data_IF_077470652398
#
_entry.id   IF_077470652398
#
_cell.length_a   1.000
_cell.length_b   1.000
_cell.length_c   1.000
_cell.angle_alpha   90.00
_cell.angle_beta   90.00
_cell.angle_gamma   90.00
#
_symmetry.space_group_name_H-M   'P 1'
#
loop_
_entity.id
_entity.type
_entity.pdbx_description
1 polymer ?
#
# COMPACT_ATOMS: atom_id res chain seq x y z
N UNK A 1 16.47 -12.46 -16.28
CA UNK A 1 16.29 -12.35 -17.72
C UNK A 1 15.79 -13.90 -17.94
N UNK A 2 16.31 -15.07 -17.58
CA UNK A 2 16.49 -16.79 -17.74
C UNK A 2 15.19 -16.65 -17.36
N UNK A 3 14.49 -16.50 -16.21
CA UNK A 3 13.31 -17.13 -14.92
C UNK A 3 12.41 -17.03 -15.72
N UNK A 4 12.40 -15.17 -16.26
CA UNK A 4 11.34 -14.65 -16.86
C UNK A 4 10.89 -15.37 -18.16
N UNK A 5 11.94 -15.94 -18.75
CA UNK A 5 12.05 -16.73 -20.59
C UNK A 5 11.44 -17.93 -20.36
N UNK A 6 11.79 -18.61 -19.30
CA UNK A 6 11.01 -19.95 -18.53
C UNK A 6 9.73 -19.70 -17.99
N UNK A 7 9.35 -19.00 -17.58
CA UNK A 7 7.93 -18.82 -16.74
C UNK A 7 6.93 -18.30 -17.78
N UNK A 8 7.31 -18.21 -19.14
CA UNK A 8 6.57 -17.73 -20.23
C UNK A 8 5.77 -15.97 -19.96
N UNK A 9 5.14 -15.68 -20.83
CA UNK A 9 4.44 -14.54 -20.39
C UNK A 9 2.96 -14.61 -19.95
N UNK A 10 2.40 -15.61 -20.42
CA UNK A 10 1.14 -15.91 -19.67
C UNK A 10 1.35 -15.70 -18.25
N UNK A 11 2.23 -16.31 -17.37
CA UNK A 11 2.11 -16.72 -16.25
C UNK A 11 2.09 -15.43 -15.62
N UNK A 12 3.02 -13.93 -16.34
CA UNK A 12 3.33 -12.91 -15.59
C UNK A 12 2.53 -12.07 -15.85
N UNK A 13 1.46 -12.30 -16.94
CA UNK A 13 0.46 -11.92 -16.94
C UNK A 13 -0.90 -11.85 -16.09
N UNK A 14 -0.94 -13.04 -16.14
CA UNK A 14 -2.03 -13.86 -15.16
C UNK A 14 -1.91 -13.23 -13.89
N UNK A 15 -0.24 -13.00 -12.99
CA UNK A 15 0.35 -12.96 -11.67
C UNK A 15 -0.43 -11.17 -11.47
N UNK A 16 0.09 -10.30 -12.27
CA UNK A 16 -0.16 -9.41 -12.56
C UNK A 16 -1.72 -8.86 -12.30
N UNK A 17 -2.68 -9.57 -13.50
CA UNK A 17 -3.48 -9.42 -13.56
C UNK A 17 -4.28 -9.94 -12.00
N UNK A 18 -4.08 -11.17 -11.42
CA UNK A 18 -4.67 -11.55 -10.36
C UNK A 18 -4.51 -10.81 -8.84
N UNK A 19 -3.56 -10.30 -9.41
CA UNK A 19 -3.25 -9.13 -7.89
C UNK A 19 -4.11 -8.25 -8.02
N UNK A 20 -3.85 -7.67 -9.50
CA UNK A 20 -4.73 -6.48 -9.59
C UNK A 20 -6.82 -6.65 -9.40
N UNK A 21 -6.90 -7.42 -9.70
CA UNK A 21 -8.49 -7.78 -9.44
C UNK A 21 -8.38 -7.71 -8.22
N UNK A 22 -7.46 -8.46 -6.88
CA UNK A 22 -7.53 -8.50 -5.47
C UNK A 22 -7.71 -6.72 -5.19
N UNK A 23 -6.51 -6.26 -5.24
CA UNK A 23 -6.08 -5.15 -4.95
C UNK A 23 -6.89 -4.21 -4.94
N UNK A 24 -7.83 -4.58 -6.54
CA UNK A 24 -8.45 -3.86 -6.42
C UNK A 24 -9.78 -3.40 -5.62
N UNK A 25 -10.46 -4.03 -5.14
CA UNK A 25 -11.38 -4.37 -3.89
C UNK A 25 -11.31 -3.49 -3.02
N UNK A 26 -12.40 -2.40 -3.28
CA UNK A 26 -12.07 -1.36 -2.26
C UNK A 26 -12.32 -1.36 -1.00
N UNK A 27 -12.00 -2.13 -0.01
CA UNK A 27 -12.54 -2.43 1.45
C UNK A 27 -13.12 -1.21 2.26
N UNK A 28 -12.55 0.02 2.17
CA UNK A 28 -12.89 1.09 2.97
C UNK A 28 -14.13 1.41 2.60
N UNK A 29 -14.40 1.59 1.35
CA UNK A 29 -16.03 2.11 0.80
C UNK A 29 -16.38 0.82 1.27
N UNK A 30 -16.53 -0.59 1.08
CA UNK A 30 -17.51 -1.34 1.22
C UNK A 30 -17.87 -1.29 2.89
N UNK A 31 -17.40 -1.52 3.30
CA UNK A 31 -17.47 -1.61 5.01
C UNK A 31 -18.38 -0.07 5.57
N UNK A 32 -17.65 0.92 5.21
CA UNK A 32 -18.76 1.93 5.30
C UNK A 32 -20.12 1.93 5.11
N UNK A 33 -20.07 2.02 3.41
CA UNK A 33 -21.24 1.92 3.25
C UNK A 33 -22.12 0.57 3.98
N UNK A 34 -21.49 -0.61 3.87
CA UNK A 34 -22.56 -1.72 4.70
C UNK A 34 -23.22 -1.13 6.59
N UNK A 35 -21.82 -0.39 6.54
CA UNK A 35 -22.21 -0.30 8.09
C UNK A 35 -23.19 0.92 8.19
N UNK A 36 -23.55 1.87 7.18
CA UNK A 36 -24.49 2.94 6.97
C UNK A 36 -23.64 4.41 7.39
N UNK A 37 -22.86 4.62 7.15
CA UNK A 37 -21.76 5.90 7.23
C UNK A 37 -21.70 6.72 6.37
N UNK A 38 -21.09 7.88 6.96
CA UNK A 38 -21.61 8.64 5.07
C UNK A 38 -20.24 8.37 4.03
N UNK A 39 -20.59 8.75 3.54
CA UNK A 39 -19.48 8.26 2.20
C UNK A 39 -17.88 8.74 2.49
N UNK A 40 -17.01 8.00 2.36
CA UNK A 40 -15.87 8.21 2.88
C UNK A 40 -15.08 9.40 1.91
N UNK A 41 -15.62 9.17 0.56
CA UNK A 41 -15.53 9.93 -0.62
C UNK A 41 -15.46 11.46 -0.43
N UNK A 42 -16.76 11.71 0.53
CA UNK A 42 -16.95 13.08 0.48
C UNK A 42 -16.25 14.06 1.66
N UNK A 43 -15.79 13.23 2.73
CA UNK A 43 -14.78 13.79 3.62
C UNK A 43 -13.23 13.70 3.95
N UNK A 44 -12.75 14.82 4.61
CA UNK A 44 -11.49 14.65 4.85
C UNK A 44 -10.78 14.38 3.46
N UNK A 45 -9.75 13.72 3.63
CA UNK A 45 -8.95 13.36 2.20
C UNK A 45 -9.11 12.86 0.94
N UNK A 46 -10.66 13.09 1.47
CA UNK A 46 -11.31 11.97 0.00
C UNK A 46 -11.10 10.09 -0.27
N UNK A 47 -9.71 9.81 0.59
CA UNK A 47 -9.60 8.71 0.41
C UNK A 47 -9.81 7.35 0.34
N UNK A 48 -10.21 6.22 0.19
CA UNK A 48 -10.96 5.29 0.30
C UNK A 48 -10.22 4.43 1.61
N UNK A 49 -8.90 4.50 2.33
CA UNK A 49 -8.07 3.89 3.12
C UNK A 49 -8.47 4.66 4.38
N UNK A 50 -7.67 3.56 5.63
CA UNK A 50 -7.90 3.59 6.58
C UNK A 50 -8.02 5.40 7.58
N UNK A 51 -7.06 5.49 7.25
CA UNK A 51 -6.88 7.14 8.16
C UNK A 51 -8.28 8.21 7.53
N UNK A 52 -8.58 7.81 6.41
CA UNK A 52 -10.57 8.34 6.45
C UNK A 52 -11.16 7.85 6.87
N UNK A 53 -11.21 6.73 6.36
CA UNK A 53 -12.17 5.70 7.91
C UNK A 53 -12.32 6.68 9.11
N UNK A 54 -10.91 6.28 9.35
CA UNK A 54 -11.23 6.75 11.02
C UNK A 54 -11.82 8.27 11.40
N UNK A 55 -12.02 8.91 10.60
CA UNK A 55 -12.30 10.42 10.62
C UNK A 55 -14.20 10.05 10.71
N UNK A 56 -14.68 9.33 10.15
CA UNK A 56 -16.01 9.16 10.79
C UNK A 56 -16.38 8.87 11.97
N UNK A 57 -15.67 8.18 12.91
CA UNK A 57 -15.36 8.31 14.10
C UNK A 57 -15.43 6.89 14.27
N UNK A 58 -15.47 5.63 13.40
CA UNK A 58 -15.61 4.46 13.83
C UNK A 58 -14.22 3.90 13.41
N UNK A 59 -13.96 3.45 14.71
CA UNK A 59 -12.32 2.80 14.81
C UNK A 59 -12.41 1.48 14.28
N UNK A 60 -13.22 0.61 14.51
CA UNK A 60 -13.35 -0.65 13.72
C UNK A 60 -13.68 -0.24 12.66
N UNK A 61 -14.20 0.29 11.80
CA UNK A 61 -14.43 -0.24 10.37
C UNK A 61 -12.52 0.26 9.81
N UNK A 62 -12.00 1.03 10.52
CA UNK A 62 -10.68 1.75 10.17
C UNK A 62 -9.86 0.77 10.55
N UNK A 63 -9.74 0.00 11.64
CA UNK A 63 -8.99 -0.85 12.04
C UNK A 63 -8.94 -2.05 10.35
N UNK A 64 -10.22 -2.26 10.43
CA UNK A 64 -10.79 -3.63 9.53
C UNK A 64 -10.56 -3.52 7.69
N UNK A 65 -10.64 -1.95 7.75
CA UNK A 65 -9.92 -1.78 6.43
C UNK A 65 -8.24 -1.74 6.48
N UNK A 66 -7.73 -1.23 7.47
CA UNK A 66 -6.39 -1.51 7.73
C UNK A 66 -5.96 -2.87 7.32
N UNK A 67 -6.81 -3.85 7.80
CA UNK A 67 -6.07 -5.30 7.86
C UNK A 67 -6.58 -6.04 6.68
N UNK A 68 -8.11 -5.53 6.15
CA UNK A 68 -8.21 -6.13 4.96
C UNK A 68 -7.67 -5.54 3.47
N UNK A 69 -6.90 -4.08 3.50
CA UNK A 69 -6.04 -3.71 2.84
C UNK A 69 -4.86 -4.19 2.68
N UNK A 70 -4.54 -4.86 3.59
CA UNK A 70 -2.85 -5.38 3.77
C UNK A 70 -3.00 -6.70 3.19
N UNK A 71 -4.35 -7.37 3.72
CA UNK A 71 -4.69 -8.89 3.26
C UNK A 71 -4.99 -8.81 1.55
N UNK A 72 -5.42 -8.05 1.17
CA UNK A 72 -5.45 -8.03 -0.34
C UNK A 72 -4.16 -7.60 -0.90
N UNK A 73 -3.18 -7.16 -0.29
CA UNK A 73 -1.66 -6.85 -0.78
C UNK A 73 -1.12 -8.65 -0.73
N UNK A 74 -1.01 -9.10 0.81
CA UNK A 74 -0.16 -10.37 1.25
C UNK A 74 -1.11 -11.71 0.57
N UNK A 75 -2.24 -11.59 0.25
CA UNK A 75 -2.91 -12.90 0.15
C UNK A 75 -2.65 -13.17 -1.56
N UNK A 76 -2.75 -12.34 -2.71
CA UNK A 76 -1.94 -12.46 -4.18
C UNK A 76 -0.63 -13.26 -4.09
N UNK A 77 0.26 -12.54 -3.05
CA UNK A 77 1.55 -12.70 -3.16
C UNK A 77 2.07 -14.13 -2.96
N UNK A 78 1.54 -14.58 -1.36
CA UNK A 78 1.47 -15.84 -1.08
C UNK A 78 0.62 -17.14 -1.94
N UNK A 79 0.04 -17.02 -2.96
CA UNK A 79 -0.28 -17.60 -3.80
C UNK A 79 0.58 -17.62 -4.99
N UNK A 80 0.83 -16.74 -5.02
CA UNK A 80 1.93 -16.55 -6.65
C UNK A 80 3.19 -17.14 -5.96
N UNK A 81 3.58 -16.92 -4.84
CA UNK A 81 5.03 -17.41 -4.76
C UNK A 81 4.62 -18.87 -4.98
N UNK A 82 3.94 -19.62 -5.18
CA UNK A 82 3.97 -21.67 -5.13
C UNK A 82 4.42 -21.41 -6.82
N UNK A 83 4.73 -20.24 -7.69
CA UNK A 83 4.96 -20.10 -9.22
C UNK A 83 6.85 -19.24 -9.11
N UNK A 84 7.06 -19.15 -8.05
CA UNK A 84 8.40 -18.30 -7.58
C UNK A 84 8.39 -17.35 -7.49
N UNK A 85 9.73 -15.94 -7.33
CA UNK A 85 9.42 -15.10 -6.68
C UNK A 85 8.99 -14.63 -7.61
N UNK A 86 9.17 -14.25 -9.22
CA UNK A 86 9.11 -13.45 -9.93
C UNK A 86 7.32 -13.18 -9.93
N UNK A 87 6.84 -13.99 -9.82
CA UNK A 87 5.27 -13.91 -10.17
C UNK A 87 4.89 -13.54 -8.95
N UNK A 88 5.24 -13.92 -7.63
CA UNK A 88 4.48 -12.93 -6.60
C UNK A 88 4.84 -11.53 -5.91
N UNK A 89 6.06 -11.09 -6.92
CA UNK A 89 6.14 -9.72 -6.89
C UNK A 89 5.21 -9.05 -7.46
N UNK A 90 5.22 -9.47 -8.89
CA UNK A 90 4.43 -9.44 -10.10
C UNK A 90 3.07 -9.30 -9.02
N UNK A 91 2.12 -10.19 -8.67
CA UNK A 91 1.21 -10.20 -8.00
C UNK A 91 0.74 -9.06 -6.99
N UNK A 92 2.49 -8.79 -6.52
CA UNK A 92 2.33 -7.77 -5.05
C UNK A 92 1.68 -6.29 -5.72
N UNK A 93 2.86 -6.18 -6.83
CA UNK A 93 2.60 -5.16 -7.82
C UNK A 93 0.95 -4.60 -8.21
N UNK A 94 0.44 -5.98 -8.71
CA UNK A 94 -0.77 -6.06 -9.51
C UNK A 94 -1.60 -5.57 -8.11
N UNK A 95 -1.84 -5.80 -7.02
CA UNK A 95 -2.62 -5.46 -5.98
C UNK A 95 -1.98 -4.31 -5.80
N UNK A 96 -1.16 -3.89 -5.57
CA UNK A 96 -0.92 -2.26 -5.12
C UNK A 96 -1.45 -1.12 -6.27
N UNK A 97 -0.92 -1.79 -7.30
CA UNK A 97 -1.64 -1.08 -8.88
C UNK A 97 -3.31 -1.14 -9.01
N UNK A 98 -4.13 -2.10 -8.35
CA UNK A 98 -5.53 -2.25 -8.24
C UNK A 98 -5.64 -1.71 -6.98
N UNK A 99 -5.41 -1.39 -6.23
CA UNK A 99 -5.75 -0.74 -4.67
C UNK A 99 -5.31 0.98 -4.83
N UNK A 100 -4.44 1.55 -6.15
CA UNK A 100 -4.31 3.16 -5.89
C UNK A 100 -5.12 3.56 -7.08
N UNK A 101 -5.89 2.26 -8.16
CA UNK A 101 -6.85 2.67 -9.57
C UNK A 101 -7.80 1.60 -9.91
N UNK A 102 -8.61 1.55 -8.82
CA UNK A 102 -9.73 0.82 -9.32
C UNK A 102 -10.38 0.14 -10.21
N UNK A 103 -10.43 -0.62 -11.30
CA UNK A 103 -11.46 -0.43 -12.24
C UNK A 103 -13.20 0.15 -11.76
N UNK A 104 -13.36 -0.85 -11.38
CA UNK A 104 -15.07 -0.18 -10.41
C UNK A 104 -15.37 1.34 -10.15
N UNK A 105 -13.64 2.06 -9.36
CA UNK A 105 -13.78 3.56 -8.54
C UNK A 105 -13.29 4.35 -10.05
N UNK A 106 -13.28 4.08 -11.41
CA UNK A 106 -12.77 4.73 -12.01
C UNK A 106 -11.66 5.18 -12.23
N UNK A 107 -10.81 4.31 -11.38
CA UNK A 107 -9.36 4.62 -11.45
C UNK A 107 -8.57 5.52 -10.21
N UNK A 108 -10.21 5.41 -9.40
CA UNK A 108 -10.19 7.07 -8.07
C UNK A 108 -10.11 5.66 -6.94
N UNK A 109 -8.67 5.34 -6.32
CA UNK A 109 -8.51 4.69 -5.52
C UNK A 109 -7.77 5.45 -4.19
N UNK A 110 -7.18 4.24 -3.61
CA UNK A 110 -6.41 4.62 -2.33
C UNK A 110 -4.94 5.30 -2.18
N UNK A 111 -4.23 5.28 -1.21
CA UNK A 111 -2.69 5.91 -1.37
C UNK A 111 -2.02 4.60 -1.17
N UNK A 112 -1.97 3.87 -1.00
CA UNK A 112 -1.48 2.43 -0.98
C UNK A 112 -1.05 2.00 0.28
N UNK A 113 -0.70 2.35 1.28
CA UNK A 113 0.36 1.98 2.15
C UNK A 113 -0.28 0.76 3.10
N UNK A 114 -1.27 0.33 2.91
CA UNK A 114 -1.65 -0.70 3.99
C UNK A 114 -1.14 -2.40 2.82
N UNK A 115 -1.74 -1.65 1.70
CA UNK A 115 -1.30 -2.80 0.34
C UNK A 115 0.00 -2.83 0.67
N UNK A 116 1.16 -1.94 0.62
CA UNK A 116 2.17 -1.82 0.48
C UNK A 116 3.07 -2.35 1.68
N UNK A 117 2.44 -2.52 2.66
CA UNK A 117 2.37 -3.10 3.97
C UNK A 117 2.10 -4.76 4.05
N UNK A 118 1.06 -5.00 3.06
CA UNK A 118 0.87 -6.27 3.11
C UNK A 118 1.29 -6.84 2.03
N UNK A 119 1.78 -6.30 0.80
CA UNK A 119 3.04 -6.97 0.03
C UNK A 119 3.97 -7.36 0.16
N UNK A 120 5.01 -6.30 1.38
CA UNK A 120 6.26 -7.00 2.35
C UNK A 120 5.72 -7.83 3.27
N UNK A 121 4.69 -7.70 3.95
CA UNK A 121 4.19 -8.47 4.84
C UNK A 121 4.60 -10.26 4.28
N UNK A 122 4.17 -10.67 2.89
CA UNK A 122 4.61 -11.78 2.27
C UNK A 122 5.97 -11.73 1.78
N UNK A 123 6.63 -10.64 1.36
CA UNK A 123 7.92 -11.13 0.77
C UNK A 123 9.11 -10.66 1.62
N UNK A 124 8.81 -9.62 2.49
CA UNK A 124 10.36 -9.40 3.34
C UNK A 124 9.44 -8.61 4.85
N UNK A 125 9.16 -9.48 5.76
CA UNK A 125 8.28 -8.98 7.07
C UNK A 125 9.31 -8.15 7.89
N UNK A 126 10.75 -8.37 7.80
CA UNK A 126 11.35 -7.44 8.43
C UNK A 126 11.30 -5.71 8.19
N UNK A 127 10.65 -5.67 6.63
CA UNK A 127 10.50 -4.26 6.27
C UNK A 127 9.13 -3.69 7.01
N UNK A 128 8.19 -4.75 7.26
CA UNK A 128 7.07 -4.18 7.59
C UNK A 128 7.43 -4.22 9.42
N UNK A 129 8.24 -4.22 9.91
CA UNK A 129 8.88 -3.95 11.40
C UNK A 129 9.55 -2.59 11.39
N UNK A 130 9.96 -2.68 10.40
CA UNK A 130 11.13 -1.29 10.34
C UNK A 130 10.29 0.00 9.67
N UNK A 131 9.24 -0.09 8.64
CA UNK A 131 7.64 0.53 8.04
C UNK A 131 7.87 0.91 9.42
N UNK A 132 6.81 -0.08 10.50
CA UNK A 132 5.98 0.39 11.23
C UNK A 132 6.83 0.74 12.68
N UNK A 133 8.23 1.20 12.52
CA UNK A 133 8.98 1.45 13.68
C UNK A 133 8.65 3.38 13.15
N UNK A 134 9.52 3.57 11.53
CA UNK A 134 9.35 3.94 11.44
C UNK A 134 7.89 5.12 11.14
N UNK A 135 6.71 4.59 10.83
CA UNK A 135 5.48 5.24 11.02
C UNK A 135 5.01 5.89 12.48
N UNK A 136 5.23 4.99 13.26
CA UNK A 136 5.11 4.84 14.65
C UNK A 136 6.12 6.35 15.46
N UNK A 137 7.32 6.81 15.01
CA UNK A 137 8.03 7.43 15.62
C UNK A 137 7.63 8.44 15.00
N UNK A 138 7.47 8.56 13.65
CA UNK A 138 7.20 9.75 13.15
C UNK A 138 5.46 10.48 13.36
N UNK A 139 4.58 9.65 13.38
CA UNK A 139 3.43 9.65 14.15
C UNK A 139 3.22 10.10 15.24
N UNK A 140 3.95 9.74 16.19
CA UNK A 140 4.10 10.33 17.75
C UNK A 140 4.77 11.39 17.45
N UNK A 141 5.64 12.08 17.00
CA UNK A 141 6.26 13.15 17.18
C UNK A 141 5.54 13.96 16.48
N UNK A 142 5.05 14.16 15.08
CA UNK A 142 4.12 15.25 14.20
C UNK A 142 2.23 14.89 14.11
N UNK A 143 2.51 13.81 14.60
CA UNK A 143 0.67 13.57 14.68
C UNK A 143 0.41 13.80 13.28
N UNK A 144 1.13 13.80 11.98
CA UNK A 144 0.65 13.52 10.53
C UNK A 144 1.18 12.09 10.23
N UNK A 145 -0.29 11.46 10.18
CA UNK A 145 -0.26 10.13 9.12
C UNK A 145 0.36 10.24 7.89
N UNK A 146 0.11 11.09 7.15
CA UNK A 146 0.92 11.57 5.62
C UNK A 146 2.05 11.18 5.98
N UNK A 147 2.95 12.12 6.37
CA UNK A 147 4.00 12.30 6.86
C UNK A 147 5.09 10.86 7.22
N UNK A 148 4.56 10.69 8.54
CA UNK A 148 4.50 8.97 8.78
C UNK A 148 4.80 7.96 7.64
N UNK A 149 3.80 8.07 6.53
CA UNK A 149 3.79 7.25 5.31
C UNK A 149 5.02 7.38 4.04
N UNK A 150 4.90 8.49 4.32
CA UNK A 150 6.65 9.17 3.57
C UNK A 150 7.39 8.71 3.64
N UNK A 151 7.42 9.46 5.10
CA UNK A 151 9.07 8.65 5.13
C UNK A 151 9.36 7.19 5.30
N UNK A 152 8.67 6.64 6.35
CA UNK A 152 8.85 5.21 5.69
C UNK A 152 8.58 4.67 4.69
N UNK A 153 7.81 5.17 3.69
CA UNK A 153 8.05 4.32 2.37
C UNK A 153 9.08 4.92 1.08
N UNK A 154 10.28 5.53 1.98
CA UNK A 154 11.36 6.28 1.53
C UNK A 154 12.14 5.23 1.61
N UNK A 155 12.53 5.11 3.52
CA UNK A 155 13.70 4.62 3.88
C UNK A 155 13.46 2.85 3.54
N UNK A 156 11.94 2.66 3.82
CA UNK A 156 12.48 0.85 3.92
C UNK A 156 12.83 0.15 2.63
N UNK A 157 12.62 0.95 1.13
CA UNK A 157 12.86 0.34 -0.18
C UNK A 157 14.43 0.66 -0.36
N UNK A 158 14.79 2.09 0.44
CA UNK A 158 16.61 2.28 0.10
C UNK A 158 17.43 1.07 1.01
N UNK A 159 16.82 0.54 2.54
CA UNK A 159 16.84 -0.09 3.18
C UNK A 159 17.67 -1.30 2.17
N UNK A 160 16.33 -1.92 1.24
CA UNK A 160 16.41 -3.10 0.97
C UNK A 160 16.92 -2.68 -0.10
N UNK A 161 17.09 -1.93 -1.06
CA UNK A 161 18.08 -1.79 -2.17
C UNK A 161 19.46 -2.03 -1.37
N UNK A 162 19.81 -1.80 -0.82
CA UNK A 162 21.41 -1.31 0.11
C UNK A 162 21.13 -3.42 0.68
N UNK A 163 20.42 -3.61 0.93
CA UNK A 163 20.76 -5.03 1.16
C UNK A 163 20.88 -5.93 0.02
N UNK A 164 20.33 -5.40 -0.74
CA UNK A 164 19.78 -6.38 -2.15
C UNK A 164 21.86 -5.97 -2.82
N UNK A 165 22.56 -5.00 -2.74
CA UNK A 165 23.25 -4.51 -3.43
C UNK A 165 25.22 -5.46 -2.71
N UNK A 166 24.73 -5.29 -1.19
CA UNK A 166 25.62 -6.18 -0.38
C UNK A 166 24.78 -7.83 -0.73
N UNK A 167 24.10 -8.06 -1.07
CA UNK A 167 23.90 -9.65 -1.24
C UNK A 167 24.37 -10.05 -3.02
N UNK A 168 25.48 -10.80 -3.05
CA UNK A 168 26.00 -11.13 -4.48
C UNK A 168 24.78 -12.22 -5.08
N UNK A 169 23.83 -11.38 -5.62
CA UNK A 169 22.74 -12.28 -6.32
C UNK A 169 21.50 -11.76 -5.96
N UNK A 170 20.56 -10.38 -5.94
CA UNK A 170 19.54 -10.32 -5.53
C UNK A 170 18.45 -9.84 -6.65
N UNK A 171 17.37 -10.25 -6.21
CA UNK A 171 16.22 -10.07 -6.26
C UNK A 171 16.03 -8.87 -6.71
N UNK A 172 15.04 -8.27 -7.76
CA UNK A 172 14.67 -7.23 -7.80
C UNK A 172 13.45 -6.42 -6.97
N UNK A 173 13.24 -7.26 -5.54
CA UNK A 173 12.46 -6.53 -4.70
C UNK A 173 12.49 -5.10 -4.11
N UNK A 174 14.13 -4.87 -4.08
CA UNK A 174 13.97 -3.33 -3.69
C UNK A 174 13.86 -2.36 -4.74
N UNK A 175 14.14 -2.80 -5.90
CA UNK A 175 13.47 -2.05 -6.87
C UNK A 175 11.75 -1.83 -7.00
N UNK A 176 11.60 -3.18 -7.21
CA UNK A 176 9.87 -2.95 -7.01
C UNK A 176 8.98 -2.04 -5.95
N UNK A 177 9.61 -2.22 -4.48
CA UNK A 177 9.64 -1.47 -3.56
C UNK A 177 9.98 0.49 -3.73
N UNK A 178 10.64 0.28 -4.24
CA UNK A 178 11.23 1.71 -4.93
C UNK A 178 10.34 2.35 -6.11
N UNK A 179 9.79 1.23 -6.52
CA UNK A 179 8.73 1.88 -7.91
C UNK A 179 6.98 1.92 -7.57
N UNK A 180 6.78 1.10 -6.36
CA UNK A 180 5.58 1.11 -5.38
C UNK A 180 5.43 2.53 -4.73
N UNK A 181 6.88 2.73 -3.79
CA UNK A 181 6.78 4.28 -3.50
C UNK A 181 6.51 5.61 -4.01
N UNK A 182 7.38 5.42 -4.90
CA UNK A 182 7.74 6.60 -6.26
C UNK A 182 5.72 6.68 -6.07
N UNK A 183 4.84 5.56 -6.82
CA UNK A 183 3.74 5.79 -6.88
C UNK A 183 3.15 6.14 -5.67
N UNK A 184 3.20 5.37 -4.43
CA UNK A 184 2.64 6.51 -3.31
C UNK A 184 2.65 7.57 -2.78
N UNK A 185 4.16 8.74 -3.47
CA UNK A 185 4.25 9.87 -3.44
C UNK A 185 3.29 10.27 -4.13
N UNK A 186 3.51 10.02 -5.20
CA UNK A 186 2.23 10.29 -6.32
C UNK A 186 0.93 10.88 -5.93
N UNK A 187 0.68 9.37 -5.42
CA UNK A 187 -0.84 9.56 -5.20
C UNK A 187 -1.01 10.07 -3.36
N UNK A 188 0.08 10.71 -2.71
CA UNK A 188 0.50 11.71 -1.55
C UNK A 188 0.57 13.47 -1.99
N UNK A 189 1.01 13.50 -3.40
CA UNK A 189 0.99 14.91 -3.72
C UNK A 189 -0.16 16.05 -2.90
N UNK A 190 -1.40 15.64 -2.75
CA UNK A 190 -2.16 16.65 -2.07
C UNK A 190 -1.71 16.78 -0.50
N UNK A 191 -1.31 15.88 0.20
CA UNK A 191 -0.91 15.51 1.39
C UNK A 191 0.18 16.76 1.49
N UNK A 192 1.25 16.50 0.53
CA UNK A 192 2.31 16.63 0.55
C UNK A 192 2.07 18.55 0.49
N UNK A 193 1.33 18.85 -0.57
CA UNK A 193 1.13 20.36 -0.65
C UNK A 193 0.61 20.84 0.32
N UNK A 194 -0.44 20.15 1.51
CA UNK A 194 -1.15 20.81 2.61
C UNK A 194 0.10 20.53 3.96
N UNK A 195 0.86 19.54 3.91
CA UNK A 195 2.18 19.59 5.06
C UNK A 195 3.07 20.89 4.69
N UNK A 196 2.95 21.41 3.54
CA UNK A 196 4.44 22.20 3.24
C UNK A 196 3.49 23.53 3.27
N UNK A 197 2.11 23.39 3.18
CA UNK A 197 1.11 25.12 3.89
C UNK A 197 0.89 24.55 5.08
N UNK A 198 1.02 23.85 5.89
CA UNK A 198 0.41 23.51 7.22
C UNK A 198 -1.03 23.30 7.74
N UNK A 199 -1.38 23.10 6.74
CA UNK A 199 -3.15 22.32 6.62
C UNK A 199 -3.18 21.30 6.34
N UNK A 200 -2.33 20.45 7.17
CA UNK A 200 -2.80 19.05 6.82
C UNK A 200 -3.37 18.62 7.85
N UNK A 201 -4.05 18.00 8.33
CA UNK A 201 -5.27 17.45 9.28
C UNK A 201 -4.28 16.14 10.36
N UNK A 202 -3.82 16.40 11.78
CA UNK A 202 -3.43 15.63 12.50
C UNK A 202 -4.29 14.56 13.00
N UNK A 203 -3.36 13.42 13.48
CA UNK A 203 -4.31 12.17 13.37
C UNK A 203 -4.76 12.69 14.95
N UNK A 204 -6.61 12.11 15.15
CA UNK A 204 -7.16 12.16 15.80
C UNK A 204 -8.38 13.76 15.92
N UNK A 205 -8.14 14.62 14.94
CA UNK A 205 -8.86 15.77 14.53
C UNK A 205 -9.89 14.92 13.61
N UNK A 206 -10.92 15.63 14.35
CA UNK A 206 -12.52 15.72 13.70
C UNK A 206 -12.07 16.51 12.15
N UNK A 207 -12.54 15.99 11.15
CA UNK A 207 -12.57 16.78 9.67
C UNK A 207 -14.02 17.55 9.86
#
# INVERSE_FOLDING_TARGET
MAELASLGWLNVVLALAFGYLCGAIPFGLLLTRLAGTTDIRTIGSKSIGATNVLRTGRKDLAAATLVLDALKGTIPVLIALRWGETPAVLAGLGAFLGHLYPVWLKFEGGKGVATFIGVMLALWWPGVALFGAIWLGIAYLTRYSSLAALVASLLVPLTRILLDLGARGSGGLGAVLAVMAALLWWKHAPNIRRLLQGTEGKIGEKG
#
